data_IF_919102034896
#
_entry.id   IF_919102034896
#
_cell.length_a   1.000
_cell.length_b   1.000
_cell.length_c   1.000
_cell.angle_alpha   90.00
_cell.angle_beta   90.00
_cell.angle_gamma   90.00
#
_symmetry.space_group_name_H-M   'P 1'
#
loop_
_entity.id
_entity.type
_entity.pdbx_description
1 polymer ?
#
# COMPACT_ATOMS: atom_id res chain seq x y z
N UNK A 1 2.54 21.29 -2.27
CA UNK A 1 3.18 21.65 -1.16
C UNK A 1 3.73 20.49 -0.36
N UNK A 2 5.35 20.13 -1.10
CA UNK A 2 5.85 19.22 -1.00
C UNK A 2 6.88 19.52 0.24
N UNK A 3 6.09 19.56 1.27
CA UNK A 3 6.35 19.45 2.96
C UNK A 3 7.02 17.83 3.19
N UNK A 4 8.52 17.72 3.32
CA UNK A 4 8.88 16.66 4.08
C UNK A 4 8.22 15.95 4.85
N UNK A 5 8.22 14.33 4.80
CA UNK A 5 7.49 13.69 6.16
C UNK A 5 8.71 12.50 6.36
N UNK A 6 9.00 12.85 7.76
CA UNK A 6 9.94 11.42 8.24
C UNK A 6 8.75 10.16 8.91
N UNK A 7 9.06 9.25 8.01
CA UNK A 7 7.99 7.76 8.61
C UNK A 7 8.58 7.67 9.58
N UNK A 8 7.31 6.71 10.11
CA UNK A 8 8.28 6.04 11.72
C UNK A 8 9.28 4.74 11.49
N UNK A 9 9.79 4.76 10.03
CA UNK A 9 10.76 3.76 9.81
C UNK A 9 12.18 4.25 9.53
N UNK A 10 12.31 6.11 9.88
CA UNK A 10 13.21 6.95 9.72
C UNK A 10 13.11 7.17 8.11
N UNK A 11 12.78 6.85 7.32
CA UNK A 11 12.16 7.42 5.60
C UNK A 11 12.09 9.08 5.42
N UNK A 12 12.81 9.76 4.70
CA UNK A 12 12.11 11.10 4.55
C UNK A 12 11.53 10.60 3.19
N UNK A 13 10.06 10.80 3.06
CA UNK A 13 9.10 11.35 2.07
C UNK A 13 8.56 12.27 1.85
N UNK A 14 7.42 12.51 0.60
CA UNK A 14 6.53 13.30 1.34
C UNK A 14 5.40 12.97 1.27
N UNK A 15 4.39 13.63 1.40
CA UNK A 15 2.97 13.70 1.04
C UNK A 15 2.36 13.20 0.04
N UNK A 16 2.85 14.01 -1.36
CA UNK A 16 2.36 13.41 -2.75
C UNK A 16 2.86 12.20 -2.75
N UNK A 17 4.49 11.46 -2.30
CA UNK A 17 5.06 10.62 -2.68
C UNK A 17 3.91 9.31 -1.54
N UNK A 18 3.57 9.53 -0.90
CA UNK A 18 3.11 8.18 0.02
C UNK A 18 1.68 8.33 -0.55
N UNK A 19 0.99 9.15 -1.55
CA UNK A 19 0.01 9.25 -1.86
C UNK A 19 -0.08 8.39 -3.39
N UNK A 20 0.98 8.45 -4.27
CA UNK A 20 1.57 8.03 -5.36
C UNK A 20 2.07 6.17 -5.06
N UNK A 21 2.46 5.94 -3.82
CA UNK A 21 2.69 4.76 -3.26
C UNK A 21 1.13 4.07 -3.47
N UNK A 22 0.47 4.98 -2.58
CA UNK A 22 -1.18 4.20 -1.87
C UNK A 22 -1.82 3.87 -3.48
N UNK A 23 -1.40 4.62 -4.75
CA UNK A 23 -2.55 4.50 -5.65
C UNK A 23 -1.68 3.61 -6.34
N UNK A 24 -0.22 3.11 -6.47
CA UNK A 24 0.53 2.00 -6.93
C UNK A 24 -0.26 0.70 -6.20
N UNK A 25 -0.32 0.74 -5.11
CA UNK A 25 -0.26 -0.17 -4.51
C UNK A 25 -1.75 -0.79 -4.49
N UNK A 26 -3.08 0.12 -4.37
CA UNK A 26 -4.32 0.12 -4.77
C UNK A 26 -4.12 -0.52 -6.46
N UNK A 27 -3.30 -0.41 -7.43
CA UNK A 27 -3.81 -0.89 -8.57
C UNK A 27 -3.08 -2.40 -8.80
N UNK A 28 -2.29 -2.60 -8.26
CA UNK A 28 -1.72 -3.78 -7.89
C UNK A 28 -2.69 -4.86 -7.39
N UNK A 29 -3.08 -4.94 -6.58
CA UNK A 29 -4.22 -5.15 -5.66
C UNK A 29 -5.51 -5.89 -6.88
N UNK A 30 -5.47 -7.77 -6.59
CA UNK A 30 -6.23 -7.53 -7.86
C UNK A 30 -7.54 -7.67 -7.37
N UNK A 31 -8.36 -6.61 -7.83
CA UNK A 31 -9.90 -6.24 -8.08
C UNK A 31 -10.58 -6.86 -7.01
N UNK A 32 -10.74 -5.81 -5.60
CA UNK A 32 -11.40 -6.13 -4.13
C UNK A 32 -11.70 -4.34 -3.81
N UNK A 33 -12.53 -4.09 -4.40
CA UNK A 33 -13.25 -2.82 -3.91
C UNK A 33 -12.60 -1.69 -3.38
N UNK A 34 -11.45 -1.85 -3.36
CA UNK A 34 -10.52 -0.47 -2.45
C UNK A 34 -10.47 0.77 -3.40
N UNK A 35 -11.28 1.51 -3.48
CA UNK A 35 -11.33 2.77 -4.31
C UNK A 35 -10.98 4.11 -3.12
N UNK A 36 -9.93 4.08 -2.69
CA UNK A 36 -9.66 5.36 -1.93
C UNK A 36 -8.71 6.43 -3.39
N UNK A 37 -9.77 7.49 -3.24
CA UNK A 37 -9.66 8.71 -4.13
C UNK A 37 -8.59 9.46 -3.40
N UNK A 38 -7.81 10.47 -4.44
CA UNK A 38 -7.06 11.45 -4.42
C UNK A 38 -7.58 12.21 -3.25
N UNK A 39 -9.01 13.03 -3.98
CA UNK A 39 -9.01 13.81 -3.00
C UNK A 39 -9.41 13.35 -1.07
N UNK A 40 -10.06 12.44 -1.22
CA UNK A 40 -9.47 11.63 0.13
C UNK A 40 -8.30 11.58 0.95
N UNK A 41 -7.53 10.95 -0.01
CA UNK A 41 -5.69 10.88 0.52
C UNK A 41 -5.53 12.40 0.96
N UNK A 42 -5.98 13.30 -0.08
CA UNK A 42 -5.02 14.66 0.34
C UNK A 42 -5.94 15.02 1.49
N UNK A 43 -7.08 14.86 2.15
CA UNK A 43 -7.61 14.99 3.20
C UNK A 43 -6.99 14.51 4.84
N UNK A 44 -6.15 13.27 4.63
CA UNK A 44 -5.81 12.89 5.46
C UNK A 44 -4.56 13.23 5.90
N UNK A 45 -3.87 12.81 6.66
CA UNK A 45 -2.85 13.27 7.54
C UNK A 45 -1.80 12.14 7.12
N UNK A 46 -0.04 12.70 6.96
CA UNK A 46 0.60 11.65 6.60
C UNK A 46 1.08 10.54 7.07
N UNK A 47 0.64 10.80 8.81
CA UNK A 47 0.51 9.08 9.58
C UNK A 47 -0.90 8.22 9.45
N UNK A 48 -1.72 8.98 8.91
CA UNK A 48 -2.94 7.85 8.26
C UNK A 48 -2.54 7.25 6.85
N UNK A 49 -1.81 8.00 5.94
CA UNK A 49 -1.30 7.82 5.19
C UNK A 49 -0.41 6.75 4.99
N UNK A 50 0.79 6.51 5.89
CA UNK A 50 1.62 6.15 6.25
C UNK A 50 1.00 4.52 6.58
N UNK A 51 -0.08 4.85 7.30
CA UNK A 51 -0.83 3.02 7.84
C UNK A 51 -1.69 2.63 6.94
N UNK A 52 -1.71 3.25 6.26
CA UNK A 52 -2.81 3.03 5.15
C UNK A 52 -1.91 2.51 4.32
N UNK A 53 -0.82 3.29 3.60
CA UNK A 53 0.39 2.24 3.03
C UNK A 53 0.72 1.26 3.59
N UNK A 54 1.42 0.78 4.66
CA UNK A 54 1.71 -0.16 5.46
C UNK A 54 0.08 -0.85 5.36
N UNK A 55 -0.70 -0.98 5.50
CA UNK A 55 -1.81 -2.10 5.62
C UNK A 55 -2.07 -2.60 3.94
N UNK A 56 -1.57 -1.85 3.35
CA UNK A 56 -1.70 -2.15 1.58
C UNK A 56 -0.60 -2.89 1.13
N UNK A 57 0.84 -3.04 2.00
CA UNK A 57 2.27 -3.36 1.78
C UNK A 57 1.61 -4.99 2.16
N UNK A 58 1.04 -5.04 3.38
CA UNK A 58 0.98 -6.23 4.47
C UNK A 58 -0.04 -6.94 3.66
N UNK A 59 -1.51 -6.22 3.18
CA UNK A 59 -2.26 -6.98 2.82
C UNK A 59 -2.00 -8.03 0.92
N UNK A 60 -1.01 -6.52 -0.10
CA UNK A 60 -0.65 -7.46 -1.04
C UNK A 60 0.70 -9.00 -1.08
N UNK A 61 1.66 -8.51 0.30
CA UNK A 61 2.81 -9.66 0.33
C UNK A 61 1.44 -10.73 1.39
N UNK A 62 0.25 -10.73 1.85
CA UNK A 62 -0.50 -11.97 2.35
C UNK A 62 -1.16 -12.55 1.36
N UNK A 63 -1.34 -11.95 -0.51
CA UNK A 63 -1.59 -12.00 -1.87
C UNK A 63 -0.97 -12.85 -1.96
N UNK A 64 0.67 -12.53 -1.76
CA UNK A 64 1.45 -13.39 -2.55
C UNK A 64 1.58 -14.92 -1.78
N UNK A 65 2.05 -14.32 -0.72
CA UNK A 65 2.14 -15.48 0.12
C UNK A 65 1.11 -16.59 0.06
N UNK A 66 -0.01 -16.21 -0.19
CA UNK A 66 -1.80 -17.57 -0.21
C UNK A 66 -1.08 -17.99 -1.63
N UNK A 67 -0.82 -17.15 -2.56
CA UNK A 67 -0.36 -17.44 -4.06
C UNK A 67 0.34 -18.84 -4.08
N UNK A 68 1.43 -18.56 -3.72
CA UNK A 68 2.71 -19.29 -3.43
C UNK A 68 2.74 -20.36 -2.48
N UNK A 69 1.97 -20.36 -1.83
CA UNK A 69 1.47 -21.68 -1.07
C UNK A 69 0.21 -22.31 -2.33
N UNK A 70 -0.48 -22.08 -2.71
CA UNK A 70 -1.14 -22.68 -3.87
C UNK A 70 -0.26 -23.35 -4.69
N UNK A 71 0.61 -22.45 -5.09
CA UNK A 71 1.64 -22.79 -6.71
C UNK A 71 2.38 -24.27 -5.86
N UNK A 72 2.94 -23.89 -4.56
CA UNK A 72 4.04 -24.92 -4.47
C UNK A 72 2.83 -26.39 -4.05
N UNK A 73 1.65 -25.77 -3.54
CA UNK A 73 0.65 -27.13 -3.57
C UNK A 73 0.38 -27.94 -4.79
N UNK A 74 0.64 -27.38 -5.43
CA UNK A 74 0.26 -27.95 -7.41
C UNK A 74 1.64 -28.14 -7.62
N UNK A 75 2.54 -28.25 -7.01
CA UNK A 75 3.63 -28.97 -7.41
C UNK A 75 4.18 -30.75 -6.84
N UNK A 76 3.29 -30.72 -5.95
CA UNK A 76 3.10 -31.97 -4.90
C UNK A 76 2.29 -32.86 -5.61
N UNK A 77 1.34 -32.51 -6.75
CA UNK A 77 0.09 -33.81 -7.24
C UNK A 77 0.78 -34.29 -8.49
#
# INVERSE_FOLDING_TARGET
MNTPYITKNGEITTKAQLISEIEQLLNVIPASHTTLSPAVMDTLSCVDLENVRDNLLQKSNDVIAQNKQWLLGLVNE
#
